data_IF_932799633925
#
_entry.id   IF_932799633925
#
_cell.length_a   1.000
_cell.length_b   1.000
_cell.length_c   1.000
_cell.angle_alpha   90.00
_cell.angle_beta   90.00
_cell.angle_gamma   90.00
#
_symmetry.space_group_name_H-M   'P 1'
#
loop_
_entity.id
_entity.type
_entity.pdbx_description
1 polymer ?
#
# COMPACT_ATOMS: atom_id res chain seq x y z
N UNK A 1 1.58 1.94 -10.33
CA UNK A 1 2.53 1.61 -9.27
C UNK A 1 1.75 0.39 -8.59
N UNK A 2 2.60 -0.68 -7.81
CA UNK A 2 2.37 -1.66 -7.16
C UNK A 2 1.43 -1.34 -5.45
N UNK A 3 0.60 -1.42 -5.03
CA UNK A 3 0.10 -1.19 -3.76
C UNK A 3 1.07 -0.96 -2.71
N UNK A 4 1.75 -2.15 -2.75
CA UNK A 4 3.40 -1.79 -1.77
C UNK A 4 3.98 -0.73 -1.56
N UNK A 5 4.71 -0.43 -3.43
CA UNK A 5 5.11 0.91 -3.32
C UNK A 5 4.68 2.32 -2.45
N UNK A 6 3.08 2.56 -2.69
CA UNK A 6 1.99 3.31 -2.10
C UNK A 6 2.62 3.43 -0.43
N UNK A 7 2.46 2.27 0.05
CA UNK A 7 2.60 1.57 1.49
C UNK A 7 4.22 1.83 2.19
N UNK A 8 5.44 1.34 1.02
CA UNK A 8 6.78 2.01 1.24
C UNK A 8 6.92 3.80 1.46
N UNK A 9 6.23 4.34 0.38
CA UNK A 9 6.50 5.57 0.50
C UNK A 9 5.88 5.99 1.41
N UNK A 10 4.85 6.06 2.19
CA UNK A 10 3.95 6.12 3.10
C UNK A 10 4.56 6.55 4.77
N UNK A 11 4.99 4.82 5.08
CA UNK A 11 6.07 4.60 6.12
C UNK A 11 7.32 5.73 6.15
N UNK A 12 7.90 5.82 4.87
CA UNK A 12 9.27 6.37 5.00
C UNK A 12 9.06 7.41 5.11
N UNK A 13 8.10 8.53 4.86
CA UNK A 13 7.74 9.57 4.78
C UNK A 13 7.51 10.03 6.56
N UNK A 14 6.53 9.05 6.92
CA UNK A 14 6.23 8.91 8.58
C UNK A 14 7.73 9.01 9.31
N UNK A 15 8.30 8.05 9.26
CA UNK A 15 9.51 7.64 9.68
C UNK A 15 10.66 8.57 9.70
N UNK A 16 10.29 9.02 8.18
CA UNK A 16 11.71 10.88 8.32
C UNK A 16 11.21 11.63 9.27
N UNK A 17 9.18 12.12 9.21
CA UNK A 17 9.43 13.07 10.15
C UNK A 17 9.29 13.31 11.83
N UNK A 18 8.93 11.57 11.74
CA UNK A 18 9.18 11.16 13.39
C UNK A 18 10.98 11.13 14.15
N UNK A 19 11.55 10.68 12.92
CA UNK A 19 13.22 10.87 13.61
C UNK A 19 13.91 12.11 13.31
N UNK A 20 13.11 13.16 12.54
CA UNK A 20 13.39 14.74 12.58
C UNK A 20 13.19 14.98 13.48
N UNK A 21 11.85 14.79 14.16
CA UNK A 21 11.01 15.40 15.85
C UNK A 21 12.21 15.22 16.56
N UNK A 22 12.39 13.95 16.59
CA UNK A 22 13.00 13.29 17.68
C UNK A 22 14.08 13.64 17.92
N UNK A 23 15.28 13.94 16.82
CA UNK A 23 16.32 14.74 16.89
C UNK A 23 16.25 15.90 17.48
N UNK A 24 15.28 17.02 16.88
CA UNK A 24 15.42 18.20 17.70
C UNK A 24 14.89 17.78 18.92
N UNK A 25 14.10 17.21 19.67
CA UNK A 25 13.76 17.52 20.76
C UNK A 25 14.86 17.05 21.55
N UNK A 26 15.79 16.05 21.17
CA UNK A 26 17.10 15.27 21.80
C UNK A 26 17.92 16.47 22.06
N UNK A 27 17.69 17.19 20.80
CA UNK A 27 19.11 18.05 20.36
C UNK A 27 18.76 19.53 21.53
N UNK A 28 17.42 19.56 21.68
CA UNK A 28 16.74 20.83 21.81
C UNK A 28 16.71 20.60 23.59
N UNK A 29 17.23 19.21 24.27
CA UNK A 29 16.88 18.13 25.36
C UNK A 29 18.44 18.35 26.38
N UNK A 30 19.54 17.93 25.36
CA UNK A 30 20.70 18.50 25.41
C UNK A 30 21.15 19.23 25.69
N UNK A 31 20.76 20.71 24.69
CA UNK A 31 21.41 21.99 24.83
C UNK A 31 20.53 22.71 26.46
N UNK A 32 19.72 22.15 26.62
CA UNK A 32 19.37 22.86 28.03
C UNK A 32 20.15 22.01 29.17
N UNK A 33 20.47 20.85 29.10
CA UNK A 33 20.66 19.99 30.65
C UNK A 33 22.09 20.95 30.51
N UNK A 34 23.47 20.98 29.41
CA UNK A 34 24.31 21.29 29.09
C UNK A 34 24.40 23.05 29.79
N UNK A 35 23.18 24.19 29.26
CA UNK A 35 23.19 25.12 30.33
C UNK A 35 23.04 25.10 31.44
N UNK A 36 21.89 24.10 31.93
CA UNK A 36 21.60 24.16 33.40
C UNK A 36 23.05 24.08 34.51
N UNK A 37 23.40 22.99 33.98
CA UNK A 37 24.44 22.18 34.60
C UNK A 37 25.71 23.25 35.05
N UNK A 38 25.93 23.90 33.95
CA UNK A 38 26.94 25.55 34.02
C UNK A 38 26.35 26.75 34.88
N UNK A 39 25.02 26.79 34.95
CA UNK A 39 24.57 27.78 35.76
C UNK A 39 25.09 27.18 37.33
N UNK A 40 24.27 26.31 37.63
CA UNK A 40 24.74 25.18 39.00
C UNK A 40 26.49 25.65 39.21
N UNK A 41 27.35 25.03 38.26
CA UNK A 41 29.00 25.02 38.73
C UNK A 41 29.02 27.08 38.98
N UNK A 42 28.60 27.69 38.28
CA UNK A 42 28.86 29.00 38.26
C UNK A 42 28.44 29.44 39.71
N UNK A 43 26.72 29.00 39.94
CA UNK A 43 26.32 29.54 41.63
C UNK A 43 27.75 28.86 42.86
N UNK A 44 27.55 27.52 42.24
CA UNK A 44 28.97 27.00 43.82
C UNK A 44 30.09 27.75 43.23
N UNK A 45 30.36 28.08 42.40
CA UNK A 45 31.61 28.92 42.16
C UNK A 45 31.41 30.35 43.18
N UNK A 46 30.69 30.94 42.83
CA UNK A 46 30.34 32.29 43.41
C UNK A 46 30.54 32.16 44.78
N UNK A 47 29.47 31.29 45.57
CA UNK A 47 29.38 30.82 46.85
C UNK A 47 30.66 30.40 46.96
N UNK A 48 31.62 29.53 46.90
CA UNK A 48 32.65 29.39 47.58
C UNK A 48 34.19 30.79 47.36
N UNK A 49 33.48 31.25 46.26
CA UNK A 49 34.39 32.85 46.11
C UNK A 49 33.82 33.79 47.71
N UNK A 50 32.55 33.75 47.52
CA UNK A 50 31.52 34.48 48.24
C UNK A 50 32.14 34.25 50.28
N UNK A 51 32.40 33.33 50.53
CA UNK A 51 32.55 32.06 51.78
C UNK A 51 34.28 32.33 51.89
N UNK A 52 34.80 32.37 50.59
CA UNK A 52 36.49 32.81 50.96
C UNK A 52 36.83 34.81 51.46
N UNK A 53 35.92 35.25 50.86
CA UNK A 53 35.93 36.74 51.31
C UNK A 53 35.47 36.96 52.49
N UNK A 54 35.25 36.07 53.08
CA UNK A 54 34.22 36.32 54.72
C UNK A 54 35.78 35.75 55.67
N UNK A 55 36.45 34.75 55.11
CA UNK A 55 37.23 34.57 56.14
C UNK A 55 38.58 34.88 55.89
N UNK A 56 38.96 35.64 54.97
CA UNK A 56 40.05 36.48 54.17
C UNK A 56 39.96 37.29 52.98
N UNK A 57 40.07 38.50 53.44
CA UNK A 57 39.43 39.56 53.00
C UNK A 57 40.37 40.02 51.57
N UNK A 58 42.18 39.51 52.31
CA UNK A 58 42.97 40.30 51.51
C UNK A 58 43.48 39.24 50.68
N UNK A 59 43.10 37.68 50.61
CA UNK A 59 43.23 36.36 50.26
C UNK A 59 42.41 36.32 49.28
N UNK A 60 42.29 36.86 48.14
CA UNK A 60 41.57 35.87 46.67
C UNK A 60 42.39 35.05 46.03
N UNK A 61 42.06 33.54 46.15
CA UNK A 61 42.82 32.80 44.80
C UNK A 61 43.34 33.23 43.55
N UNK A 62 44.26 32.82 43.16
CA UNK A 62 44.55 33.13 41.95
C UNK A 62 43.70 32.65 40.86
N UNK A 63 43.26 31.11 40.87
CA UNK A 63 42.27 31.26 40.08
C UNK A 63 40.96 31.97 39.76
N UNK A 64 40.49 32.29 40.88
CA UNK A 64 39.32 33.53 40.88
C UNK A 64 39.33 34.18 39.92
N UNK A 65 41.13 35.16 40.25
CA UNK A 65 40.54 36.52 39.02
C UNK A 65 40.59 36.30 37.52
N UNK A 66 40.84 34.89 37.11
CA UNK A 66 41.14 34.82 35.43
C UNK A 66 39.56 34.84 34.97
N UNK A 67 38.04 34.43 35.49
CA UNK A 67 36.85 34.12 35.39
C UNK A 67 35.67 34.70 36.04
N UNK A 68 36.30 35.04 36.95
CA UNK A 68 35.34 36.13 38.36
C UNK A 68 35.89 37.33 38.36
N UNK A 69 35.15 38.29 38.11
CA UNK A 69 34.88 39.93 38.50
C UNK A 69 33.91 40.40 39.95
N UNK A 70 34.88 40.85 41.01
CA UNK A 70 34.34 41.49 41.78
C UNK A 70 33.82 43.22 41.58
N UNK A 71 33.26 43.89 42.04
CA UNK A 71 32.70 44.84 41.85
C UNK A 71 31.92 45.26 43.33
N UNK A 72 32.37 46.01 44.29
CA UNK A 72 32.22 46.44 45.36
C UNK A 72 30.92 47.42 45.51
N UNK A 73 29.59 47.04 45.76
CA UNK A 73 28.41 48.38 45.56
C UNK A 73 28.37 48.92 46.56
N UNK A 74 28.22 50.32 46.29
CA UNK A 74 27.98 51.52 47.43
C UNK A 74 26.50 51.36 48.25
N UNK A 75 25.63 50.48 47.94
CA UNK A 75 24.46 50.25 48.68
C UNK A 75 24.39 49.15 48.96
N UNK A 76 23.15 48.83 50.01
CA UNK A 76 23.16 47.74 50.61
C UNK A 76 21.40 46.99 50.10
N UNK A 77 21.10 47.80 48.83
CA UNK A 77 19.92 46.77 48.37
C UNK A 77 20.09 45.96 48.20
N UNK A 78 19.14 44.87 48.13
CA UNK A 78 19.17 43.07 47.86
C UNK A 78 18.69 43.28 46.13
N UNK A 79 19.43 42.87 45.15
CA UNK A 79 19.17 42.39 44.06
C UNK A 79 19.56 40.95 44.12
N UNK A 80 18.27 40.71 43.37
CA UNK A 80 18.46 39.19 42.65
C UNK A 80 19.16 38.86 41.56
N UNK A 81 19.73 37.71 41.67
CA UNK A 81 20.56 37.02 40.77
C UNK A 81 20.14 37.46 39.36
N UNK A 82 21.27 37.56 38.49
CA UNK A 82 21.31 37.85 37.21
C UNK A 82 22.01 36.95 36.14
N UNK A 83 21.70 36.04 35.01
CA UNK A 83 21.73 35.05 34.67
C UNK A 83 21.57 35.50 33.22
N UNK A 84 23.05 35.43 32.38
CA UNK A 84 22.58 36.28 30.83
C UNK A 84 23.93 35.32 30.10
N UNK A 85 23.47 34.67 29.09
CA UNK A 85 23.24 33.74 28.00
C UNK A 85 23.66 34.34 26.85
N UNK A 86 24.94 34.57 26.31
CA UNK A 86 24.93 35.44 24.49
C UNK A 86 26.24 34.71 24.24
N UNK A 87 26.40 34.48 22.64
CA UNK A 87 27.51 34.23 22.14
C UNK A 87 28.38 35.26 22.24
N UNK A 88 29.67 34.83 22.49
CA UNK A 88 30.86 35.99 22.75
C UNK A 88 32.16 35.00 22.17
N UNK A 89 32.64 35.75 21.30
CA UNK A 89 34.18 35.34 21.00
C UNK A 89 35.27 35.14 22.33
N UNK A 90 35.76 33.02 22.51
CA UNK A 90 36.26 33.25 23.41
C UNK A 90 38.06 33.49 22.55
N UNK A 91 38.68 34.17 23.18
CA UNK A 91 40.23 34.26 22.47
C UNK A 91 41.15 33.49 22.54
N UNK A 92 40.86 32.57 23.98
CA UNK A 92 41.23 31.49 24.38
C UNK A 92 41.56 30.11 23.83
N UNK A 93 39.97 30.39 23.17
CA UNK A 93 39.17 28.89 21.95
C UNK A 93 39.57 29.46 20.80
N UNK A 94 39.98 30.66 20.34
CA UNK A 94 39.36 31.38 18.92
C UNK A 94 37.97 30.87 18.07
N UNK A 95 37.09 31.21 19.03
CA UNK A 95 35.90 30.73 18.07
C UNK A 95 34.99 31.35 18.75
N UNK A 96 33.59 31.47 18.41
CA UNK A 96 32.39 31.81 19.38
C UNK A 96 32.05 30.96 20.38
N UNK A 97 31.52 31.22 21.32
CA UNK A 97 31.28 30.04 22.11
C UNK A 97 29.96 31.25 23.29
N UNK A 98 29.22 30.14 23.90
CA UNK A 98 28.00 30.54 24.23
C UNK A 98 28.62 30.32 25.68
N UNK A 99 29.05 32.23 26.53
CA UNK A 99 29.25 32.54 27.40
C UNK A 99 28.03 32.78 28.46
N UNK A 100 27.80 32.11 29.36
CA UNK A 100 26.95 31.92 30.43
C UNK A 100 27.68 32.78 31.68
N UNK A 101 27.28 34.23 31.73
CA UNK A 101 27.54 34.38 32.89
C UNK A 101 26.39 34.96 34.11
N UNK A 102 26.84 34.93 35.62
CA UNK A 102 26.12 34.65 36.60
C UNK A 102 26.25 35.80 36.99
N UNK A 103 25.81 36.46 37.76
CA UNK A 103 26.24 37.93 38.66
C UNK A 103 25.08 37.58 40.02
N UNK A 104 26.06 37.27 41.05
CA UNK A 104 25.38 36.95 42.26
C UNK A 104 25.96 38.62 43.48
N UNK A 105 25.29 38.57 44.64
CA UNK A 105 25.14 39.64 45.24
C UNK A 105 25.28 39.79 46.59
N UNK A 106 26.21 38.30 46.86
CA UNK A 106 26.09 38.34 48.38
C UNK A 106 26.17 39.62 49.40
N UNK A 107 26.01 39.85 50.74
CA UNK A 107 26.42 40.37 52.13
C UNK A 107 27.71 40.13 52.65
N UNK A 108 28.69 40.75 52.57
CA UNK A 108 30.21 40.07 53.10
C UNK A 108 30.52 41.64 54.29
N UNK A 109 30.72 41.54 55.66
CA UNK A 109 31.04 42.12 56.37
C UNK A 109 30.51 43.86 56.52
N UNK A 110 29.17 43.90 56.05
CA UNK A 110 28.30 45.05 55.74
C UNK A 110 28.52 45.69 54.42
N UNK A 111 29.18 45.02 53.71
CA UNK A 111 28.88 45.75 52.39
C UNK A 111 28.51 44.47 50.98
N UNK A 112 27.90 45.08 50.32
CA UNK A 112 27.33 44.22 49.00
C UNK A 112 28.82 44.39 48.16
N UNK A 113 28.62 42.88 47.56
CA UNK A 113 29.67 42.70 46.70
C UNK A 113 28.57 42.24 45.09
N UNK A 114 28.96 42.71 43.99
CA UNK A 114 28.55 42.10 42.98
C UNK A 114 29.79 41.13 42.31
N UNK A 115 29.65 39.34 42.26
CA UNK A 115 30.08 38.38 42.37
C UNK A 115 30.05 37.86 40.87
N UNK A 116 30.77 38.01 39.62
CA UNK A 116 30.19 38.26 38.51
C UNK A 116 31.30 37.26 38.03
N UNK A 117 30.66 35.78 38.05
CA UNK A 117 31.18 34.63 37.30
C UNK A 117 30.86 34.34 35.74
N UNK A 118 31.84 34.25 35.11
CA UNK A 118 31.68 33.39 33.52
C UNK A 118 32.18 31.73 33.26
N UNK A 119 31.55 31.60 32.37
CA UNK A 119 31.86 30.15 32.01
C UNK A 119 31.30 30.35 30.67
N UNK A 120 32.62 29.44 29.83
CA UNK A 120 32.01 29.42 28.44
C UNK A 120 31.61 28.41 28.41
N UNK A 121 30.24 27.79 27.82
CA UNK A 121 29.71 26.79 27.75
C UNK A 121 30.25 26.74 26.31
N UNK A 122 31.63 25.47 26.04
CA UNK A 122 32.07 25.04 24.44
C UNK A 122 30.74 24.27 24.27
N UNK A 123 29.68 24.99 23.17
CA UNK A 123 28.88 23.88 22.40
C UNK A 123 29.79 22.45 22.09
N UNK A 124 29.38 21.40 22.60
CA UNK A 124 30.36 20.40 22.59
C UNK A 124 31.13 20.49 21.22
N UNK A 125 32.65 21.12 21.46
CA UNK A 125 33.27 21.19 20.04
C UNK A 125 32.76 20.21 18.98
N UNK A 126 32.97 20.83 17.66
CA UNK A 126 32.60 19.79 16.30
C UNK A 126 32.70 18.27 16.73
N UNK A 127 34.07 17.67 16.96
CA UNK A 127 34.00 16.75 17.42
C UNK A 127 32.89 15.26 18.44
N UNK A 128 32.47 16.37 19.43
CA UNK A 128 31.41 15.64 20.21
C UNK A 128 30.10 15.84 19.43
N UNK A 129 29.61 17.09 18.77
CA UNK A 129 28.42 17.20 18.08
C UNK A 129 28.33 16.39 17.06
N UNK A 130 29.50 16.15 16.37
CA UNK A 130 29.92 15.42 15.16
C UNK A 130 29.68 14.05 15.43
N UNK A 131 30.27 13.28 16.55
CA UNK A 131 30.23 12.62 16.76
C UNK A 131 28.56 11.63 17.04
N UNK A 132 27.73 13.02 17.94
CA UNK A 132 26.57 12.32 18.32
C UNK A 132 26.15 12.29 16.99
N UNK A 133 25.73 13.23 15.68
CA UNK A 133 25.08 13.79 14.78
C UNK A 133 25.47 12.45 14.02
N UNK A 134 26.88 11.73 13.91
CA UNK A 134 27.11 10.68 12.84
C UNK A 134 26.49 9.62 13.50
N UNK A 135 26.41 9.26 14.60
CA UNK A 135 25.70 8.14 15.41
C UNK A 135 23.88 8.26 15.14
N UNK A 136 23.51 9.20 15.09
CA UNK A 136 21.72 9.53 14.85
C UNK A 136 21.36 9.34 13.37
N UNK A 137 22.39 10.17 12.72
CA UNK A 137 22.90 10.12 10.85
C UNK A 137 22.90 8.59 10.28
N UNK A 138 23.85 7.44 11.35
CA UNK A 138 23.29 6.19 11.22
C UNK A 138 22.36 5.20 11.74
N UNK A 139 21.77 5.77 12.60
CA UNK A 139 20.66 5.52 13.19
C UNK A 139 19.58 5.68 12.25
N UNK A 140 19.53 7.15 11.52
CA UNK A 140 18.60 7.34 10.83
C UNK A 140 18.55 6.48 9.47
N UNK A 141 19.64 6.49 8.60
CA UNK A 141 20.18 5.16 7.34
C UNK A 141 19.43 4.03 7.85
N UNK A 142 19.84 3.25 9.12
CA UNK A 142 19.82 2.28 9.54
C UNK A 142 18.47 1.85 9.63
N UNK A 143 17.64 2.32 10.55
CA UNK A 143 16.10 2.63 10.37
C UNK A 143 15.30 2.74 9.05
N UNK A 144 15.75 3.30 8.54
CA UNK A 144 15.51 3.79 6.85
C UNK A 144 15.33 2.48 5.99
N UNK A 145 16.62 1.93 5.97
CA UNK A 145 17.21 0.82 5.31
C UNK A 145 15.94 -0.19 5.88
N UNK A 146 15.90 0.07 7.59
CA UNK A 146 15.01 -1.74 8.00
C UNK A 146 13.48 -1.50 7.62
N UNK A 147 12.75 -0.27 7.46
CA UNK A 147 11.43 -0.05 6.92
C UNK A 147 11.24 -0.71 5.85
N UNK A 148 12.31 -0.25 4.72
CA UNK A 148 12.30 -0.66 3.51
C UNK A 148 12.85 -2.31 3.79
N UNK A 149 13.61 -2.65 4.04
CA UNK A 149 13.51 -4.55 4.15
C UNK A 149 12.62 -5.06 4.38
N UNK A 150 11.67 -4.42 6.13
CA UNK A 150 10.40 -4.96 6.34
C UNK A 150 9.48 -4.92 5.48
N UNK A 151 9.41 -4.05 4.98
CA UNK A 151 7.88 -3.63 4.57
C UNK A 151 8.12 -4.19 2.75
N UNK A 152 9.21 -4.62 2.43
CA UNK A 152 9.31 -5.40 0.88
C UNK A 152 9.41 -7.19 1.75
N UNK A 153 9.26 -7.30 2.72
CA UNK A 153 9.44 -8.60 3.25
C UNK A 153 8.15 -8.98 3.61
N UNK A 154 7.64 -7.94 4.18
CA UNK A 154 6.01 -8.34 4.95
C UNK A 154 5.15 -8.13 2.99
N UNK A 155 5.75 -7.60 2.50
CA UNK A 155 4.42 -7.48 1.06
C UNK A 155 4.62 -8.99 0.58
N UNK A 156 6.02 -9.45 0.39
CA UNK A 156 5.98 -10.64 -0.46
C UNK A 156 5.53 -11.76 0.28
N UNK A 157 5.35 -11.77 1.55
CA UNK A 157 4.76 -12.69 2.37
C UNK A 157 3.49 -13.11 2.74
N UNK A 158 3.05 -11.49 2.72
CA UNK A 158 1.34 -11.40 2.54
C UNK A 158 0.79 -11.19 1.38
N UNK A 159 1.06 -10.56 0.21
CA UNK A 159 0.40 -10.63 -0.73
C UNK A 159 0.95 -12.06 -1.88
N UNK A 160 1.98 -12.53 -1.52
CA UNK A 160 2.13 -13.72 -2.18
C UNK A 160 0.91 -14.90 -2.40
N UNK A 161 0.18 -15.26 -1.44
CA UNK A 161 -1.02 -15.96 -0.86
C UNK A 161 -2.26 -15.17 -2.27
N UNK A 162 -2.33 -13.75 -1.95
CA UNK A 162 -3.45 -13.00 -2.15
C UNK A 162 -3.01 -13.07 -4.06
N UNK A 163 -2.09 -13.09 -4.52
CA UNK A 163 -1.82 -13.39 -5.93
C UNK A 163 -2.07 -14.39 -6.51
N UNK A 164 -1.83 -15.70 -5.85
CA UNK A 164 -1.96 -16.88 -5.73
C UNK A 164 -3.73 -17.21 -6.14
N UNK A 165 -4.46 -16.77 -5.19
CA UNK A 165 -6.09 -16.92 -5.71
C UNK A 165 -5.88 -15.95 -6.72
N UNK A 166 -5.49 -14.75 -6.60
CA UNK A 166 -6.21 -14.02 -7.96
C UNK A 166 -5.95 -14.67 -9.68
N UNK A 167 -4.41 -15.11 -9.63
CA UNK A 167 -4.42 -16.30 -10.50
C UNK A 167 -4.98 -17.31 -10.51
N UNK A 168 -5.82 -17.81 -9.43
CA UNK A 168 -6.45 -19.03 -9.95
C UNK A 168 -8.00 -18.80 -10.10
N UNK A 169 -8.74 -17.66 -9.50
CA UNK A 169 -9.44 -16.65 -10.98
C UNK A 169 -9.47 -16.66 -11.85
N UNK A 170 -8.47 -16.07 -12.15
CA UNK A 170 -8.37 -15.55 -13.91
C UNK A 170 -8.11 -16.57 -14.57
N UNK A 171 -7.37 -17.92 -14.38
CA UNK A 171 -7.44 -19.30 -14.57
C UNK A 171 -9.22 -19.78 -14.79
N UNK A 172 -10.01 -19.43 -14.26
CA UNK A 172 -11.10 -20.48 -13.76
C UNK A 172 -11.99 -19.79 -15.19
N UNK A 173 -12.55 -21.07 -15.49
CA UNK A 173 -13.95 -20.57 -16.45
C UNK A 173 -15.18 -21.63 -16.41
N UNK A 174 -16.01 -21.17 -16.04
CA UNK A 174 -17.33 -21.85 -16.01
C UNK A 174 -17.64 -22.84 -16.98
N UNK A 175 -17.27 -22.92 -17.95
CA UNK A 175 -17.18 -24.13 -18.64
C UNK A 175 -16.61 -25.26 -18.14
N UNK A 176 -15.88 -24.92 -17.63
CA UNK A 176 -14.53 -26.66 -17.06
C UNK A 176 -15.63 -26.75 -15.68
N UNK A 177 -15.54 -28.51 -15.71
CA UNK A 177 -16.33 -28.99 -14.53
C UNK A 177 -15.10 -28.88 -13.62
N UNK A 178 -14.31 -28.43 -13.82
CA UNK A 178 -13.41 -28.59 -12.58
C UNK A 178 -13.40 -27.31 -11.14
N UNK A 179 -13.74 -27.67 -9.85
CA UNK A 179 -13.39 -26.72 -8.82
C UNK A 179 -12.21 -25.79 -8.77
N UNK A 180 -12.69 -24.86 -8.48
CA UNK A 180 -11.29 -23.80 -8.13
C UNK A 180 -10.80 -24.31 -7.31
N UNK A 181 -8.95 -24.27 -7.44
CA UNK A 181 -8.41 -24.85 -6.58
C UNK A 181 -7.62 -23.44 -5.90
N UNK A 182 -7.76 -22.82 -4.51
CA UNK A 182 -7.70 -21.83 -4.24
C UNK A 182 -6.29 -22.22 -3.00
N UNK A 183 -5.33 -21.72 -2.84
CA UNK A 183 -4.18 -22.50 -2.47
C UNK A 183 -4.72 -21.73 -0.67
N UNK A 184 -4.41 -22.76 0.61
CA UNK A 184 -4.63 -22.12 1.31
C UNK A 184 -3.37 -21.16 2.11
N UNK A 185 -4.76 -19.67 3.00
CA UNK A 185 -3.50 -18.84 3.74
C UNK A 185 -3.62 -18.87 5.07
N UNK A 186 -2.27 -18.83 5.36
CA UNK A 186 -2.36 -18.71 6.81
C UNK A 186 -3.14 -17.12 7.60
N UNK A 187 -3.38 -16.12 6.54
CA UNK A 187 -4.05 -14.95 7.30
C UNK A 187 -5.59 -15.57 6.90
N UNK A 188 -6.35 -15.16 8.26
CA UNK A 188 -7.73 -15.62 8.36
C UNK A 188 -8.47 -14.83 7.21
N UNK A 189 -8.46 -13.54 6.73
CA UNK A 189 -9.16 -12.99 6.19
C UNK A 189 -9.10 -13.52 4.60
N UNK A 190 -7.89 -13.99 4.28
CA UNK A 190 -7.52 -14.53 3.15
C UNK A 190 -8.18 -15.64 2.48
N UNK A 191 -7.93 -16.51 4.06
CA UNK A 191 -8.53 -17.97 3.77
C UNK A 191 -10.52 -17.50 3.78
N UNK A 192 -10.56 -16.63 4.43
CA UNK A 192 -12.18 -15.80 4.45
C UNK A 192 -12.20 -15.74 2.72
N UNK A 193 -11.72 -15.33 2.34
CA UNK A 193 -12.40 -14.47 0.87
C UNK A 193 -12.16 -16.25 0.24
N UNK A 194 -11.06 -16.86 -0.01
CA UNK A 194 -10.81 -17.91 -0.73
C UNK A 194 -12.32 -18.66 -0.57
N UNK A 195 -12.57 -19.43 0.79
CA UNK A 195 -13.66 -19.71 1.43
C UNK A 195 -15.22 -18.83 0.52
N UNK A 196 -15.19 -17.84 0.52
CA UNK A 196 -16.20 -17.32 -0.27
C UNK A 196 -16.21 -17.31 -1.90
N UNK A 197 -15.18 -17.33 -2.12
CA UNK A 197 -14.61 -17.21 -3.49
C UNK A 197 -15.47 -18.44 -4.05
N UNK A 198 -14.56 -19.98 -3.35
CA UNK A 198 -15.15 -21.21 -3.66
C UNK A 198 -16.18 -21.66 -3.99
N UNK A 199 -17.03 -20.88 -2.72
CA UNK A 199 -18.64 -20.93 -2.75
C UNK A 199 -19.36 -20.26 -3.43
N UNK A 200 -18.70 -19.09 -4.29
CA UNK A 200 -19.52 -18.30 -5.49
C UNK A 200 -19.63 -18.99 -6.53
N UNK A 201 -18.12 -19.66 -6.81
CA UNK A 201 -17.82 -19.97 -7.82
C UNK A 201 -18.33 -21.75 -8.41
N UNK A 202 -18.65 -21.96 -7.34
CA UNK A 202 -19.21 -23.28 -7.19
C UNK A 202 -20.97 -23.13 -7.16
N UNK A 203 -21.79 -21.66 -7.20
CA UNK A 203 -22.59 -21.44 -7.43
C UNK A 203 -22.86 -21.05 -8.74
N UNK A 204 -21.81 -20.27 -9.24
CA UNK A 204 -21.75 -19.75 -10.43
C UNK A 204 -22.19 -20.92 -11.65
N UNK A 205 -21.00 -21.98 -11.08
CA UNK A 205 -21.34 -23.12 -11.94
C UNK A 205 -22.26 -24.16 -11.95
N UNK A 206 -22.97 -24.44 -10.96
CA UNK A 206 -24.19 -25.21 -11.18
C UNK A 206 -25.26 -24.18 -11.93
N UNK A 207 -25.84 -22.83 -11.79
CA UNK A 207 -26.38 -21.86 -12.37
C UNK A 207 -26.29 -21.92 -13.58
N UNK A 208 -24.69 -21.77 -14.32
CA UNK A 208 -24.44 -22.35 -15.28
C UNK A 208 -25.06 -23.71 -15.96
N UNK A 209 -24.42 -25.00 -15.55
CA UNK A 209 -25.46 -26.37 -15.89
C UNK A 209 -25.96 -26.34 -15.89
N UNK A 210 -27.34 -25.75 -14.84
CA UNK A 210 -28.56 -25.45 -15.01
C UNK A 210 -29.32 -25.08 -16.26
N UNK A 211 -28.48 -23.57 -16.61
CA UNK A 211 -29.41 -22.89 -17.51
C UNK A 211 -28.68 -23.72 -19.17
N UNK A 212 -27.82 -24.12 -18.79
CA UNK A 212 -26.99 -25.55 -20.15
C UNK A 212 -28.50 -26.51 -20.40
N UNK A 213 -28.49 -27.28 -19.73
CA UNK A 213 -29.49 -28.48 -19.96
C UNK A 213 -30.61 -27.95 -19.85
N UNK A 214 -31.35 -26.81 -19.37
CA UNK A 214 -32.56 -26.30 -19.44
C UNK A 214 -32.44 -25.64 -20.91
N UNK A 215 -31.44 -25.41 -21.55
CA UNK A 215 -31.64 -24.88 -23.04
C UNK A 215 -31.77 -26.19 -24.03
N UNK A 216 -31.15 -27.02 -23.50
CA UNK A 216 -31.04 -28.52 -24.35
C UNK A 216 -31.67 -29.14 -24.24
N UNK A 217 -33.12 -29.04 -23.25
CA UNK A 217 -34.39 -29.92 -22.77
C UNK A 217 -35.07 -29.29 -23.60
N UNK A 218 -35.25 -27.85 -23.54
CA UNK A 218 -36.25 -26.96 -24.35
C UNK A 218 -36.32 -27.12 -25.44
N UNK A 219 -34.91 -27.06 -26.19
CA UNK A 219 -34.82 -27.32 -27.97
C UNK A 219 -35.13 -28.84 -28.23
N UNK A 220 -35.23 -29.53 -27.65
CA UNK A 220 -35.44 -31.15 -27.69
C UNK A 220 -37.15 -31.22 -27.66
N UNK A 221 -37.85 -30.94 -26.90
CA UNK A 221 -39.14 -30.77 -26.21
C UNK A 221 -39.68 -30.09 -27.43
N UNK A 222 -39.41 -28.72 -27.75
CA UNK A 222 -39.60 -28.22 -28.69
C UNK A 222 -39.83 -28.77 -30.24
N UNK A 223 -38.74 -28.97 -30.34
CA UNK A 223 -38.93 -29.79 -32.01
C UNK A 223 -39.51 -30.87 -31.93
N UNK A 224 -40.28 -32.01 -31.62
CA UNK A 224 -41.77 -32.83 -31.60
C UNK A 224 -43.13 -32.17 -31.54
N UNK A 225 -43.35 -31.38 -31.09
CA UNK A 225 -44.64 -30.38 -31.16
C UNK A 225 -44.38 -29.89 -32.32
N UNK A 226 -43.11 -29.04 -32.89
CA UNK A 226 -42.77 -28.21 -34.31
C UNK A 226 -43.59 -29.01 -35.13
N UNK A 227 -42.70 -30.54 -35.29
CA UNK A 227 -42.68 -31.73 -36.40
C UNK A 227 -44.04 -32.22 -36.09
N UNK A 228 -44.85 -32.41 -35.43
CA UNK A 228 -46.67 -32.76 -35.28
C UNK A 228 -47.30 -31.47 -35.89
N UNK A 229 -46.84 -29.95 -35.87
CA UNK A 229 -47.75 -29.09 -35.96
C UNK A 229 -47.20 -29.16 -37.86
N UNK A 230 -46.51 -29.17 -37.80
CA UNK A 230 -45.91 -29.39 -39.27
C UNK A 230 -46.35 -30.42 -40.46
N UNK A 231 -46.51 -31.72 -39.98
CA UNK A 231 -47.11 -32.81 -40.15
C UNK A 231 -48.50 -32.51 -40.68
N UNK A 232 -49.05 -32.10 -39.61
CA UNK A 232 -50.84 -31.93 -39.83
C UNK A 232 -51.15 -30.95 -40.65
N UNK A 233 -50.06 -29.60 -40.58
CA UNK A 233 -50.31 -28.49 -41.99
C UNK A 233 -50.05 -29.15 -43.60
N UNK A 234 -49.29 -30.04 -43.32
CA UNK A 234 -48.63 -30.66 -44.71
C UNK A 234 -49.92 -31.72 -45.24
N UNK A 235 -50.22 -32.28 -44.13
CA UNK A 235 -52.21 -33.13 -44.18
C UNK A 235 -53.10 -32.24 -44.51
N UNK A 236 -53.19 -30.83 -43.67
CA UNK A 236 -54.10 -30.12 -44.46
C UNK A 236 -54.25 -29.33 -45.90
N UNK A 237 -53.13 -29.12 -46.19
CA UNK A 237 -52.95 -28.86 -47.57
C UNK A 237 -52.77 -29.66 -48.66
N UNK A 238 -52.95 -30.92 -48.79
CA UNK A 238 -53.55 -31.90 -49.42
C UNK A 238 -54.83 -32.28 -49.54
N UNK A 239 -55.65 -31.28 -49.22
CA UNK A 239 -56.89 -31.57 -48.70
C UNK A 239 -58.24 -30.62 -49.88
N UNK A 240 -59.19 -30.37 -50.19
CA UNK A 240 -59.69 -29.70 -51.01
C UNK A 240 -60.10 -28.71 -50.21
N UNK A 241 -59.35 -27.40 -50.45
CA UNK A 241 -59.54 -26.51 -49.63
C UNK A 241 -59.70 -25.15 -50.41
N UNK A 242 -60.42 -24.17 -50.28
CA UNK A 242 -60.93 -22.66 -50.74
C UNK A 242 -59.39 -21.75 -50.76
N UNK A 243 -59.33 -21.49 -52.36
CA UNK A 243 -57.84 -20.53 -52.14
C UNK A 243 -57.32 -19.18 -50.72
N UNK A 244 -59.02 -18.99 -50.06
CA UNK A 244 -58.56 -18.31 -49.03
C UNK A 244 -57.98 -19.01 -47.55
N UNK A 245 -58.54 -20.37 -47.50
CA UNK A 245 -57.35 -21.32 -46.72
C UNK A 245 -56.42 -21.55 -46.97
N UNK A 246 -56.10 -21.91 -48.27
CA UNK A 246 -54.96 -22.16 -48.59
C UNK A 246 -53.76 -21.45 -48.39
N UNK A 247 -54.31 -20.07 -49.06
CA UNK A 247 -52.99 -19.38 -48.40
C UNK A 247 -52.63 -18.90 -47.00
N UNK A 248 -53.89 -18.78 -45.96
CA UNK A 248 -53.72 -18.83 -44.82
C UNK A 248 -52.75 -20.17 -44.24
N UNK A 249 -52.76 -21.18 -44.69
CA UNK A 249 -51.99 -22.92 -44.74
C UNK A 249 -50.57 -22.45 -44.50
N UNK A 250 -50.55 -21.79 -45.90
CA UNK A 250 -49.47 -20.99 -46.78
C UNK A 250 -48.85 -19.91 -45.57
N UNK A 251 -48.89 -19.65 -45.50
CA UNK A 251 -48.71 -18.88 -44.13
C UNK A 251 -48.24 -19.01 -42.60
N UNK A 252 -48.99 -19.87 -42.23
CA UNK A 252 -48.95 -20.64 -40.98
C UNK A 252 -47.55 -21.69 -41.22
N UNK A 253 -47.60 -22.41 -42.39
CA UNK A 253 -45.93 -23.26 -42.94
C UNK A 253 -45.07 -22.29 -42.49
N UNK A 254 -45.50 -21.29 -43.51
CA UNK A 254 -43.70 -20.13 -43.47
C UNK A 254 -43.59 -19.89 -42.13
N UNK A 255 -44.18 -19.58 -41.22
CA UNK A 255 -43.87 -19.08 -39.75
C UNK A 255 -43.27 -20.26 -39.21
N UNK A 256 -43.63 -21.52 -39.41
CA UNK A 256 -43.93 -22.41 -38.55
C UNK A 256 -41.68 -23.03 -38.82
N UNK A 257 -41.94 -22.83 -40.53
CA UNK A 257 -40.44 -23.04 -40.69
C UNK A 257 -39.17 -21.83 -40.45
N UNK A 258 -39.72 -20.69 -40.30
CA UNK A 258 -39.69 -19.59 -39.27
C UNK A 258 -38.66 -20.02 -38.04
N UNK A 259 -39.81 -20.56 -37.24
CA UNK A 259 -39.31 -21.05 -35.80
C UNK A 259 -38.61 -22.46 -35.85
N UNK A 260 -38.81 -23.16 -36.72
CA UNK A 260 -38.17 -24.62 -36.69
C UNK A 260 -36.54 -23.91 -37.29
N UNK A 261 -35.97 -23.27 -37.66
CA UNK A 261 -34.71 -22.50 -38.33
C UNK A 261 -34.10 -21.65 -36.97
N UNK A 262 -35.22 -21.28 -36.38
CA UNK A 262 -34.86 -20.57 -34.94
C UNK A 262 -34.66 -21.59 -33.92
N UNK A 263 -34.92 -22.86 -33.72
CA UNK A 263 -34.98 -23.89 -32.45
C UNK A 263 -33.81 -24.56 -33.05
N UNK A 264 -33.77 -25.19 -34.30
CA UNK A 264 -32.41 -25.05 -34.90
C UNK A 264 -30.91 -24.55 -34.60
N UNK A 265 -31.25 -22.98 -34.84
CA UNK A 265 -30.17 -21.85 -34.03
C UNK A 265 -29.36 -22.20 -33.35
N UNK A 266 -30.66 -21.90 -31.87
CA UNK A 266 -30.53 -22.26 -30.26
C UNK A 266 -30.07 -23.52 -30.30
N UNK A 267 -30.20 -24.92 -30.57
CA UNK A 267 -29.66 -25.84 -30.42
C UNK A 267 -27.99 -26.30 -30.58
N UNK A 268 -28.04 -25.46 -31.73
CA UNK A 268 -26.55 -24.98 -32.60
C UNK A 268 -25.69 -24.76 -31.91
N UNK A 269 -26.12 -23.36 -30.86
CA UNK A 269 -25.33 -22.25 -30.00
C UNK A 269 -25.09 -22.87 -28.59
N UNK A 270 -26.08 -23.99 -28.36
CA UNK A 270 -25.68 -24.69 -26.51
C UNK A 270 -25.18 -26.16 -26.88
N UNK A 271 -24.94 -27.03 -28.41
CA UNK A 271 -23.96 -27.68 -28.67
C UNK A 271 -22.58 -26.93 -28.73
N UNK A 272 -22.40 -25.77 -29.55
CA UNK A 272 -21.28 -24.78 -29.77
C UNK A 272 -20.05 -24.75 -28.04
N UNK A 273 -21.41 -24.00 -27.25
CA UNK A 273 -20.83 -23.55 -25.58
C UNK A 273 -20.29 -24.99 -25.30
N UNK A 274 -20.88 -26.29 -25.77
CA UNK A 274 -20.25 -27.49 -25.38
C UNK A 274 -18.47 -28.05 -25.88
N UNK A 275 -18.06 -27.63 -26.92
CA UNK A 275 -17.52 -27.51 -28.24
C UNK A 275 -15.82 -27.15 -27.49
N UNK A 276 -15.22 -28.12 -26.58
CA UNK A 276 -13.81 -27.77 -26.15
C UNK A 276 -13.12 -27.98 -27.03
N UNK A 277 -12.56 -26.97 -27.57
CA UNK A 277 -11.16 -27.08 -28.47
C UNK A 277 -10.24 -27.45 -27.88
N UNK A 278 -10.21 -28.71 -27.81
CA UNK A 278 -8.60 -29.62 -28.22
C UNK A 278 -7.88 -28.62 -29.12
N UNK A 279 -6.51 -28.21 -28.82
CA UNK A 279 -5.22 -28.20 -29.40
C UNK A 279 -5.72 -28.92 -30.58
N UNK A 280 -5.91 -28.70 -31.55
CA UNK A 280 -6.25 -29.49 -33.04
C UNK A 280 -4.55 -29.62 -33.34
N UNK A 281 -4.35 -31.11 -33.39
CA UNK A 281 -3.40 -31.44 -34.21
C UNK A 281 -3.13 -30.92 -35.61
N UNK A 282 -2.23 -30.65 -36.85
CA UNK A 282 -2.66 -30.10 -37.35
C UNK A 282 -3.26 -31.23 -38.69
N UNK A 283 -4.82 -31.16 -38.42
CA UNK A 283 -5.36 -31.46 -39.98
C UNK A 283 -5.43 -31.31 -41.00
N UNK A 284 -4.99 -33.25 -41.53
CA UNK A 284 -4.64 -33.04 -43.32
C UNK A 284 -6.25 -32.82 -43.80
N UNK A 285 -6.18 -31.62 -44.23
CA UNK A 285 -7.53 -30.94 -45.01
C UNK A 285 -7.40 -31.86 -46.49
N UNK A 286 -6.17 -32.28 -47.29
CA UNK A 286 -6.49 -33.28 -48.24
C UNK A 286 -7.47 -34.53 -48.73
N UNK A 287 -7.89 -34.72 -47.68
CA UNK A 287 -9.03 -35.88 -48.23
C UNK A 287 -10.06 -35.19 -47.82
N UNK A 288 -10.62 -34.11 -46.82
CA UNK A 288 -11.77 -33.52 -46.74
C UNK A 288 -12.25 -33.21 -47.53
N UNK A 289 -11.43 -31.67 -48.56
CA UNK A 289 -12.07 -30.92 -49.62
C UNK A 289 -12.94 -31.60 -50.49
N UNK A 290 -12.05 -32.83 -50.85
CA UNK A 290 -12.78 -33.65 -51.83
C UNK A 290 -14.49 -33.76 -52.05
N UNK A 291 -13.87 -34.91 -50.39
CA UNK A 291 -14.91 -35.54 -50.09
C UNK A 291 -16.12 -34.60 -49.89
N UNK A 292 -16.38 -33.07 -49.42
CA UNK A 292 -17.01 -32.24 -49.07
C UNK A 292 -17.39 -31.64 -50.59
N UNK A 293 -16.86 -31.55 -51.41
CA UNK A 293 -16.66 -31.15 -53.04
C UNK A 293 -17.91 -32.06 -53.68
N UNK A 294 -17.60 -33.49 -53.39
CA UNK A 294 -18.42 -34.65 -54.28
C UNK A 294 -19.83 -34.67 -53.41
N UNK A 295 -19.92 -34.72 -52.21
CA UNK A 295 -21.18 -34.56 -51.44
C UNK A 295 -22.06 -33.33 -51.50
N UNK A 296 -21.60 -31.53 -52.62
CA UNK A 296 -22.33 -31.25 -52.82
C UNK A 296 -22.31 -31.20 -54.66
N UNK A 297 -21.80 -31.90 -55.37
CA UNK A 297 -21.87 -32.15 -56.74
C UNK A 297 -23.12 -31.82 -57.35
N UNK A 298 -24.14 -32.48 -56.94
CA UNK A 298 -25.60 -32.48 -57.46
C UNK A 298 -25.97 -31.11 -57.42
N UNK A 299 -25.67 -30.66 -55.94
CA UNK A 299 -26.70 -29.13 -55.67
C UNK A 299 -26.01 -28.25 -56.53
N UNK A 300 -24.63 -28.29 -56.67
CA UNK A 300 -23.58 -27.32 -57.32
C UNK A 300 -24.23 -27.20 -58.93
N UNK A 301 -24.58 -28.87 -59.43
CA UNK A 301 -25.20 -29.17 -60.79
C UNK A 301 -26.70 -28.17 -60.99
N UNK A 302 -27.28 -28.85 -60.22
CA UNK A 302 -28.61 -28.14 -60.02
C UNK A 302 -28.51 -26.29 -59.69
N UNK A 303 -28.02 -25.99 -59.22
CA UNK A 303 -27.50 -24.43 -59.40
C UNK A 303 -26.45 -23.77 -60.59
N UNK A 304 -26.03 -24.58 -61.29
CA UNK A 304 -25.27 -24.20 -63.01
C UNK A 304 -23.91 -23.57 -62.16
N UNK A 305 -23.24 -24.17 -61.14
CA UNK A 305 -22.48 -23.71 -60.68
C UNK A 305 -21.06 -24.90 -61.02
N UNK A 306 -19.82 -24.62 -61.42
CA UNK A 306 -19.03 -25.66 -61.36
C UNK A 306 -18.04 -25.55 -60.59
N UNK A 307 -17.98 -26.73 -59.96
CA UNK A 307 -16.59 -26.82 -58.83
C UNK A 307 -15.64 -27.47 -59.28
#
# INVERSE_FOLDING_TARGET
MKLNYRYTIAYAVITFFVLSLGFAIVYAALSRSVTQATIGRLEHLNEVVASQLRSAPDSLPRFARANVQLTPLADTLCRPRTVLVRPEWDAALQTQAVVVRLTTYPLINQRRYAIASRASVIEPSDVYLTGLVLVFAWTFVFLLALVVILSELLSWRILRPFNATLRGIQQFQLAQKTAIDLPRSRTAEFEELNNFLVRMTARAQRDYQGLQEFSENASHELQTPIASIKAKLELLMDSDLAEKQLRLLAAMHDELERLTKINQALTLLAKLEHYESRPADLADFSHLVPATEAAFADLAEMKGLTT
#
